data_IF_705875023101
#
_entry.id   IF_705875023101
#
_cell.length_a   1.000
_cell.length_b   1.000
_cell.length_c   1.000
_cell.angle_alpha   90.00
_cell.angle_beta   90.00
_cell.angle_gamma   90.00
#
_symmetry.space_group_name_H-M   'P 1'
#
loop_
_entity.id
_entity.type
_entity.pdbx_description
1 polymer ?
#
# COMPACT_ATOMS: atom_id res chain seq x y z
N UNK A 1 -21.41 -24.16 1.00
CA UNK A 1 -21.55 -22.74 0.24
C UNK A 1 -21.51 -21.21 1.29
N UNK A 2 -20.65 -21.01 2.06
CA UNK A 2 -20.38 -20.26 3.03
C UNK A 2 -18.62 -19.52 3.16
N UNK A 3 -18.84 -18.08 3.72
CA UNK A 3 -17.41 -17.80 4.15
C UNK A 3 -17.77 -16.98 5.26
N UNK A 4 -17.24 -17.75 6.16
CA UNK A 4 -16.90 -17.70 7.70
C UNK A 4 -15.35 -16.89 7.82
N UNK A 5 -15.69 -15.57 8.37
CA UNK A 5 -14.44 -14.52 9.06
C UNK A 5 -14.04 -14.82 10.68
N UNK A 6 -13.49 -14.76 10.56
CA UNK A 6 -12.92 -14.19 12.74
C UNK A 6 -11.59 -13.32 11.88
N UNK A 7 -11.64 -11.73 12.87
CA UNK A 7 -10.96 -10.96 12.36
C UNK A 7 -10.76 -9.92 13.36
N UNK A 8 -10.09 -10.80 14.80
CA UNK A 8 -10.15 -10.25 16.03
C UNK A 8 -10.07 -8.60 16.43
N UNK A 9 -8.75 -8.06 15.29
CA UNK A 9 -7.99 -6.56 15.58
C UNK A 9 -9.11 -5.90 15.00
N UNK A 10 -10.37 -6.44 14.45
CA UNK A 10 -11.29 -5.55 14.04
C UNK A 10 -12.64 -5.94 14.85
N UNK A 11 -12.47 -6.36 15.88
CA UNK A 11 -13.83 -7.01 16.81
C UNK A 11 -15.03 -7.78 15.94
N UNK A 12 -14.24 -8.11 15.07
CA UNK A 12 -15.47 -9.35 14.36
C UNK A 12 -15.15 -11.01 14.74
N UNK A 13 -16.15 -10.98 14.84
CA UNK A 13 -15.98 -13.05 15.50
C UNK A 13 -17.26 -13.47 14.81
N UNK A 14 -17.20 -14.90 14.31
CA UNK A 14 -17.99 -16.02 13.46
C UNK A 14 -19.14 -15.06 12.68
N UNK A 15 -18.23 -13.86 11.48
CA UNK A 15 -18.88 -13.42 10.60
C UNK A 15 -19.41 -14.54 9.84
N UNK A 16 -20.42 -14.33 9.00
CA UNK A 16 -20.68 -15.80 8.12
C UNK A 16 -21.73 -15.08 7.13
N UNK A 17 -20.83 -15.49 6.07
CA UNK A 17 -21.89 -14.71 4.69
C UNK A 17 -22.12 -15.82 3.52
N UNK A 18 -22.98 -15.90 2.91
CA UNK A 18 -23.41 -16.97 2.03
C UNK A 18 -22.39 -16.69 0.98
N UNK A 19 -22.64 -17.75 -0.57
CA UNK A 19 -21.63 -17.12 -2.00
C UNK A 19 -22.69 -15.73 -2.51
N UNK A 20 -23.76 -16.36 -2.49
CA UNK A 20 -25.05 -16.14 -3.17
C UNK A 20 -24.62 -14.04 -2.67
N UNK A 21 -24.30 -13.86 -1.54
CA UNK A 21 -24.70 -12.72 -0.82
C UNK A 21 -22.81 -11.88 -0.86
N UNK A 22 -22.34 -11.98 -1.45
CA UNK A 22 -20.86 -11.35 -1.95
C UNK A 22 -20.63 -10.60 -2.35
N UNK A 23 -21.62 -10.80 -3.25
CA UNK A 23 -22.45 -8.82 -3.99
C UNK A 23 -23.24 -7.72 -3.17
N UNK A 24 -23.46 -8.20 -2.41
CA UNK A 24 -24.17 -7.31 -1.03
C UNK A 24 -23.02 -6.00 -0.72
N UNK A 25 -23.56 -5.13 -0.17
CA UNK A 25 -22.81 -3.95 0.71
C UNK A 25 -22.31 -4.94 2.00
N UNK A 26 -20.97 -5.22 2.26
CA UNK A 26 -20.12 -5.68 3.13
C UNK A 26 -19.72 -4.50 4.40
N UNK A 27 -20.14 -5.43 5.11
CA UNK A 27 -19.18 -4.37 6.64
C UNK A 27 -18.05 -4.13 6.18
N UNK A 28 -17.68 -2.45 6.73
CA UNK A 28 -16.28 -1.86 6.41
C UNK A 28 -15.49 -3.10 6.94
N UNK A 29 -15.06 -3.52 7.99
CA UNK A 29 -14.19 -4.36 8.63
C UNK A 29 -13.68 -5.23 7.88
N UNK A 30 -14.55 -5.83 7.16
CA UNK A 30 -13.84 -7.17 6.45
C UNK A 30 -14.19 -6.82 4.80
N UNK A 31 -14.40 -5.84 4.47
CA UNK A 31 -14.99 -5.14 2.77
C UNK A 31 -13.36 -5.89 2.08
N UNK A 32 -12.86 -5.56 2.53
CA UNK A 32 -11.25 -5.38 2.02
C UNK A 32 -11.07 -7.17 1.53
N UNK A 33 -11.33 -7.94 2.62
CA UNK A 33 -10.94 -9.24 2.67
C UNK A 33 -12.22 -9.97 1.53
N UNK A 34 -13.12 -9.73 1.35
CA UNK A 34 -14.50 -10.12 0.97
C UNK A 34 -14.74 -9.74 -0.65
N UNK A 35 -14.17 -8.68 -1.14
CA UNK A 35 -13.54 -8.35 -2.41
C UNK A 35 -12.71 -8.68 -3.01
N UNK A 36 -11.40 -8.74 -2.07
CA UNK A 36 -10.63 -9.76 -2.24
C UNK A 36 -10.95 -11.28 -3.04
N UNK A 37 -11.72 -11.91 -1.95
CA UNK A 37 -12.08 -13.66 -2.30
C UNK A 37 -12.92 -13.29 -3.51
N UNK A 38 -14.29 -12.55 -3.79
CA UNK A 38 -14.67 -12.27 -4.80
C UNK A 38 -14.56 -11.89 -6.24
N UNK A 39 -13.52 -11.29 -6.05
CA UNK A 39 -12.04 -10.82 -7.19
C UNK A 39 -11.76 -12.23 -7.73
N UNK A 40 -10.79 -12.74 -6.62
CA UNK A 40 -10.55 -13.72 -7.21
C UNK A 40 -11.34 -15.44 -7.64
N UNK A 41 -12.26 -15.72 -6.89
CA UNK A 41 -13.27 -16.57 -7.16
C UNK A 41 -13.93 -16.44 -8.38
N UNK A 42 -14.17 -14.96 -8.76
CA UNK A 42 -14.60 -15.04 -10.44
C UNK A 42 -13.36 -15.15 -11.41
N UNK A 43 -12.51 -14.58 -10.90
CA UNK A 43 -11.16 -14.91 -11.72
C UNK A 43 -10.81 -16.25 -12.49
N UNK A 44 -11.09 -16.72 -11.24
CA UNK A 44 -10.33 -18.55 -11.49
C UNK A 44 -11.75 -19.99 -11.38
N UNK A 45 -13.34 -18.89 -11.58
CA UNK A 45 -14.05 -19.61 -11.40
C UNK A 45 -14.44 -20.88 -10.05
N UNK A 46 -13.87 -20.23 -8.94
CA UNK A 46 -13.74 -21.31 -7.90
C UNK A 46 -15.30 -20.66 -7.25
N UNK A 47 -15.80 -21.95 -6.76
CA UNK A 47 -17.26 -22.11 -6.00
C UNK A 47 -16.91 -23.01 -4.82
N UNK A 48 -16.57 -22.33 -3.83
CA UNK A 48 -16.28 -23.14 -2.58
C UNK A 48 -16.31 -22.08 -1.39
N UNK A 49 -16.71 -22.93 -0.39
CA UNK A 49 -17.12 -22.25 1.20
C UNK A 49 -15.54 -21.95 1.62
N UNK A 50 -15.63 -21.27 2.57
CA UNK A 50 -13.96 -20.61 2.80
C UNK A 50 -14.39 -20.11 4.64
N UNK A 51 -13.16 -20.79 5.25
CA UNK A 51 -13.05 -20.23 7.01
C UNK A 51 -11.90 -19.18 6.59
N UNK A 52 -12.15 -17.85 7.11
CA UNK A 52 -10.88 -16.70 6.98
C UNK A 52 -10.66 -16.51 8.47
N UNK A 53 -8.94 -16.68 8.75
CA UNK A 53 -8.73 -15.98 10.29
C UNK A 53 -8.14 -14.92 9.94
N UNK A 54 -7.95 -13.68 10.15
CA UNK A 54 -6.88 -12.32 9.91
C UNK A 54 -6.36 -12.33 10.96
N UNK A 55 -5.10 -12.22 11.57
CA UNK A 55 -4.31 -11.50 12.47
C UNK A 55 -3.41 -10.80 12.06
N UNK A 56 -3.16 -9.62 13.10
CA UNK A 56 -2.30 -8.66 12.70
C UNK A 56 -1.08 -8.17 13.71
N UNK A 57 -0.07 -7.78 13.55
CA UNK A 57 1.50 -7.28 14.64
C UNK A 57 1.11 -6.19 15.22
N UNK A 58 0.67 -5.17 14.20
CA UNK A 58 -0.12 -4.06 14.64
C UNK A 58 -1.40 -3.70 14.66
N UNK A 59 -1.85 -2.12 15.02
CA UNK A 59 -3.12 -1.77 15.11
C UNK A 59 -3.02 -1.62 13.53
N UNK A 60 -3.92 -1.65 13.00
CA UNK A 60 -4.78 -0.94 11.80
C UNK A 60 -4.72 0.78 11.75
N UNK A 61 -4.34 1.18 12.89
CA UNK A 61 -4.38 2.73 13.08
C UNK A 61 -3.30 3.16 12.99
N UNK A 62 -2.16 2.53 12.31
CA UNK A 62 -0.86 3.14 12.58
C UNK A 62 -0.48 3.73 10.78
N UNK A 63 -1.03 3.24 9.96
CA UNK A 63 -0.95 3.74 8.79
C UNK A 63 -0.67 3.38 8.06
N UNK A 64 0.20 2.23 8.30
CA UNK A 64 0.97 1.13 7.49
C UNK A 64 0.50 0.47 6.01
N UNK A 65 -0.55 0.90 5.85
CA UNK A 65 -1.61 0.26 4.31
C UNK A 65 -2.00 -0.69 4.48
N UNK A 66 -2.15 -1.11 6.23
CA UNK A 66 -2.72 -2.42 6.25
C UNK A 66 -4.24 -2.99 5.52
N UNK A 67 -4.82 -2.14 4.78
CA UNK A 67 -6.02 -2.55 3.62
C UNK A 67 -5.66 -3.34 2.75
N UNK A 68 -4.33 -2.53 2.45
CA UNK A 68 -3.45 -3.31 1.19
C UNK A 68 -2.93 -4.63 1.11
N UNK A 69 -2.05 -4.18 2.54
CA UNK A 69 -1.37 -5.35 3.40
C UNK A 69 -2.21 -7.05 3.33
N UNK A 70 -4.13 -6.34 3.88
CA UNK A 70 -4.62 -7.97 3.94
C UNK A 70 -4.79 -7.86 3.00
N UNK A 71 -5.59 -7.50 1.86
CA UNK A 71 -5.95 -7.52 0.77
C UNK A 71 -5.28 -8.76 -0.21
N UNK A 72 -3.64 -8.57 -0.20
CA UNK A 72 -2.23 -9.39 -0.86
C UNK A 72 -2.01 -10.40 -0.15
N UNK A 73 -2.60 -10.57 1.62
CA UNK A 73 -2.23 -11.62 2.06
C UNK A 73 -3.74 -12.52 1.59
N UNK A 74 -4.45 -12.02 1.91
CA UNK A 74 -5.96 -12.55 1.10
C UNK A 74 -6.25 -13.17 -0.16
N UNK A 75 -5.04 -12.58 -1.23
CA UNK A 75 -4.86 -13.05 -2.70
C UNK A 75 -3.89 -14.30 -2.55
N UNK A 76 -2.93 -13.98 -1.67
CA UNK A 76 -1.75 -15.29 -1.93
C UNK A 76 -2.17 -16.62 -0.93
N UNK A 77 -3.15 -16.24 0.17
CA UNK A 77 -3.59 -17.37 0.62
C UNK A 77 -4.41 -18.60 0.40
N UNK A 78 -5.49 -17.28 -0.86
CA UNK A 78 -6.46 -18.15 -1.69
C UNK A 78 -5.83 -18.81 -3.20
N UNK A 79 -4.97 -18.23 -3.34
CA UNK A 79 -3.85 -18.74 -4.78
C UNK A 79 -3.11 -20.30 -4.22
N UNK A 80 -2.49 -20.28 -2.54
CA UNK A 80 -2.32 -21.09 -2.02
C UNK A 80 -3.28 -22.40 -2.05
N UNK A 81 -4.26 -22.04 -0.85
CA UNK A 81 -5.13 -22.78 -1.09
C UNK A 81 -5.92 -24.08 -1.97
N UNK A 82 -5.83 -23.28 -3.26
CA UNK A 82 -6.52 -23.87 -4.31
C UNK A 82 -5.75 -24.09 -5.07
N UNK A 83 -4.21 -24.08 -5.09
CA UNK A 83 -3.08 -24.53 -5.78
C UNK A 83 -2.99 -23.81 -6.95
N UNK A 84 -3.55 -22.45 -7.19
CA UNK A 84 -3.61 -21.80 -8.41
C UNK A 84 -1.90 -21.26 -8.39
N UNK A 85 -1.29 -21.41 -9.66
CA UNK A 85 -0.36 -20.95 -9.49
C UNK A 85 -0.40 -18.97 -10.37
N UNK A 86 0.32 -18.22 -9.46
CA UNK A 86 0.15 -16.59 -9.57
C UNK A 86 1.14 -16.06 -9.42
N UNK A 87 1.39 -14.89 -10.40
CA UNK A 87 3.07 -14.55 -10.72
C UNK A 87 2.66 -12.97 -9.62
N UNK A 88 3.77 -12.04 -9.27
CA UNK A 88 3.51 -11.06 -8.49
C UNK A 88 2.60 -9.97 -8.86
N UNK A 89 2.96 -10.11 -10.15
CA UNK A 89 2.39 -8.79 -11.45
C UNK A 89 0.85 -9.18 -11.03
N UNK A 90 0.43 -10.58 -11.21
CA UNK A 90 -1.34 -10.68 -11.08
C UNK A 90 -1.20 -10.79 -9.54
N UNK A 91 -0.58 -10.77 -8.30
CA UNK A 91 -1.60 -10.40 -7.18
C UNK A 91 -1.20 -9.19 -7.35
N UNK A 92 -0.42 -7.91 -7.59
CA UNK A 92 -0.35 -7.14 -7.80
C UNK A 92 -1.86 -6.34 -8.02
N UNK A 93 -2.07 -7.10 -9.64
CA UNK A 93 -3.05 -6.12 -10.83
C UNK A 93 -4.65 -6.75 -9.78
N UNK A 94 -4.73 -7.96 -9.23
CA UNK A 94 -5.95 -8.01 -8.30
C UNK A 94 -6.26 -7.40 -7.59
N UNK A 95 -5.21 -7.29 -6.57
CA UNK A 95 -5.06 -6.69 -5.12
C UNK A 95 -5.81 -5.12 -5.68
N UNK A 96 -5.12 -4.54 -6.85
CA UNK A 96 -5.43 -3.14 -7.08
C UNK A 96 -6.88 -3.11 -7.39
N UNK A 97 -7.13 -4.11 -8.25
CA UNK A 97 -9.24 -4.16 -8.62
C UNK A 97 -9.29 -4.21 -7.45
N UNK A 98 -8.96 -4.84 -6.40
CA UNK A 98 -9.98 -4.99 -5.13
C UNK A 98 -10.13 -3.32 -4.48
N UNK A 99 -8.85 -3.04 -4.13
CA UNK A 99 -8.71 -1.95 -3.67
C UNK A 99 -9.34 -0.84 -4.42
N UNK A 100 -9.03 -0.69 -5.85
CA UNK A 100 -10.41 0.43 -6.59
C UNK A 100 -11.54 0.20 -6.48
N UNK A 101 -12.25 -0.66 -6.55
CA UNK A 101 -13.64 -1.17 -6.58
C UNK A 101 -14.28 -0.90 -5.26
N UNK A 102 -13.31 -0.80 -4.32
CA UNK A 102 -13.93 -0.25 -2.58
C UNK A 102 -13.52 1.38 -2.70
N UNK A 103 -12.61 1.78 -3.03
CA UNK A 103 -12.19 3.03 -2.76
C UNK A 103 -12.54 4.45 -3.57
N UNK A 104 -12.05 3.52 -5.08
CA UNK A 104 -12.16 4.72 -6.41
C UNK A 104 -10.96 4.94 -7.00
N UNK A 105 -10.45 5.30 -6.07
CA UNK A 105 -8.96 5.97 -6.82
C UNK A 105 -8.13 5.04 -5.40
N UNK A 106 -6.84 4.96 -5.93
CA UNK A 106 -5.40 4.03 -5.19
C UNK A 106 -4.13 4.59 -5.92
N UNK A 107 -3.35 4.48 -5.18
CA UNK A 107 -1.76 4.83 -6.83
C UNK A 107 -1.50 3.47 -6.44
N UNK A 108 -1.37 2.66 -5.92
CA UNK A 108 -0.36 1.12 -5.70
C UNK A 108 0.24 1.09 -5.10
N UNK A 109 0.80 1.69 -4.57
CA UNK A 109 2.17 2.02 -4.14
C UNK A 109 2.20 0.92 -2.66
N UNK A 110 1.23 0.96 -1.88
CA UNK A 110 1.03 0.02 -0.46
C UNK A 110 0.86 -1.30 -1.03
N UNK A 111 0.22 -1.30 -1.98
CA UNK A 111 -0.25 -3.04 -3.09
C UNK A 111 1.05 -3.63 -3.05
N UNK A 112 2.03 -2.77 -3.65
CA UNK A 112 3.61 -3.28 -4.19
C UNK A 112 4.06 -3.40 -3.17
N UNK A 113 4.42 -3.11 -1.79
CA UNK A 113 5.42 -2.81 -1.23
C UNK A 113 4.67 -3.95 -0.22
N UNK A 114 3.43 -4.08 -0.44
CA UNK A 114 3.31 -5.47 0.99
C UNK A 114 3.54 -6.84 -0.60
N UNK A 115 3.68 -6.69 -1.56
CA UNK A 115 3.74 -7.84 -2.83
C UNK A 115 5.37 -8.23 -2.51
N UNK A 116 6.09 -7.36 -2.83
CA UNK A 116 7.58 -7.13 -3.39
C UNK A 116 8.70 -7.10 -2.28
N UNK A 117 7.99 -6.29 -1.39
CA UNK A 117 8.53 -5.70 -0.14
C UNK A 117 9.90 -4.99 -0.33
N UNK A 118 11.03 -4.50 0.74
CA UNK A 118 12.46 -4.31 0.17
C UNK A 118 12.04 -2.44 -0.22
N UNK A 119 13.05 -2.11 -0.76
CA UNK A 119 12.67 -0.27 -1.77
C UNK A 119 12.45 -1.05 -2.73
N UNK A 120 11.42 -0.41 -3.46
CA UNK A 120 10.82 -0.34 -4.72
C UNK A 120 10.93 0.82 -5.58
N UNK A 121 11.09 1.07 -6.62
CA UNK A 121 10.48 1.99 -7.53
C UNK A 121 9.59 2.03 -8.15
N UNK A 122 8.17 2.78 -8.34
CA UNK A 122 6.85 2.52 -8.54
C UNK A 122 6.51 3.52 -9.33
N UNK A 123 5.67 3.44 -10.08
CA UNK A 123 4.70 4.32 -11.20
C UNK A 123 3.46 3.85 -10.82
N UNK A 124 2.60 4.95 -10.64
CA UNK A 124 1.22 4.80 -10.14
C UNK A 124 0.72 3.83 -10.93
N UNK A 125 -0.17 3.25 -10.37
CA UNK A 125 -1.42 1.92 -11.54
C UNK A 125 -0.15 0.37 -11.42
N UNK A 126 1.39 0.54 -11.02
CA UNK A 126 1.82 -0.67 -11.04
C UNK A 126 2.26 -0.74 -13.03
N UNK A 127 2.26 0.78 -13.58
CA UNK A 127 2.74 0.75 -14.69
C UNK A 127 4.03 0.71 -14.66
N UNK A 128 5.29 0.93 -13.72
CA UNK A 128 6.41 0.24 -13.59
C UNK A 128 6.42 -0.43 -11.75
N UNK A 129 7.09 -1.03 -11.94
CA UNK A 129 7.11 -2.15 -10.14
C UNK A 129 8.48 -2.39 -10.22
N UNK A 130 9.75 -1.92 -10.06
CA UNK A 130 11.17 -2.27 -10.18
C UNK A 130 11.73 -2.27 -8.43
N UNK A 131 11.95 -3.49 -8.34
CA UNK A 131 13.12 -3.87 -7.25
C UNK A 131 14.22 -3.31 -6.84
N UNK A 132 14.58 -2.17 -6.28
CA UNK A 132 15.96 -1.84 -6.17
C UNK A 132 16.79 -2.46 -5.29
N UNK A 133 17.93 -3.00 -5.49
CA UNK A 133 18.99 -3.37 -5.07
C UNK A 133 20.06 -2.40 -4.43
N UNK A 134 19.29 -2.19 -2.66
CA UNK A 134 19.80 -1.42 -2.44
C UNK A 134 20.98 -2.20 -1.27
N UNK A 135 22.34 -1.49 -0.99
CA UNK A 135 23.48 -2.17 -0.19
C UNK A 135 23.19 -1.52 1.58
N UNK A 136 23.46 -2.79 2.31
CA UNK A 136 23.68 -2.31 4.12
C UNK A 136 25.05 -1.46 3.70
N UNK A 137 24.64 -0.18 4.85
CA UNK A 137 25.72 0.45 5.41
C UNK A 137 26.42 -0.44 6.48
N UNK A 138 28.05 -0.50 5.95
CA UNK A 138 28.10 -1.27 7.15
C UNK A 138 28.68 -1.01 8.49
N UNK A 139 28.46 -0.01 8.19
CA UNK A 139 28.66 1.11 9.95
C UNK A 139 26.96 0.58 10.72
N UNK A 140 26.08 0.09 10.06
CA UNK A 140 24.84 -0.45 10.45
C UNK A 140 24.48 -2.25 10.99
N UNK A 141 25.48 -2.84 10.19
CA UNK A 141 25.59 -4.81 10.52
C UNK A 141 25.24 -4.87 11.65
N UNK A 142 25.03 -5.51 11.84
CA UNK A 142 24.44 -6.34 13.29
C UNK A 142 24.27 -5.44 14.44
N UNK A 143 23.58 -4.74 14.35
CA UNK A 143 22.57 -3.57 15.07
C UNK A 143 21.22 -3.84 15.39
N UNK A 144 20.91 -4.61 13.93
CA UNK A 144 19.07 -4.31 13.56
C UNK A 144 19.78 -5.70 12.54
N UNK A 145 18.66 -6.53 13.07
CA UNK A 145 18.48 -8.14 12.39
C UNK A 145 17.32 -7.60 10.56
N UNK A 146 17.57 -7.97 9.97
CA UNK A 146 16.44 -7.86 8.60
C UNK A 146 16.98 -6.66 7.44
N UNK A 147 16.13 -6.07 6.84
CA UNK A 147 16.42 -4.67 5.70
C UNK A 147 17.04 -3.38 6.55
N UNK A 148 17.76 -4.02 7.12
CA UNK A 148 18.19 -3.40 8.43
C UNK A 148 19.70 -2.59 8.63
N UNK A 149 19.85 -2.23 7.42
CA UNK A 149 21.16 -1.86 7.15
C UNK A 149 21.00 -0.41 6.34
N UNK A 150 19.77 0.08 6.22
CA UNK A 150 19.48 1.25 5.79
C UNK A 150 19.11 2.65 6.72
N UNK A 151 19.64 3.76 6.69
CA UNK A 151 19.76 4.50 7.77
C UNK A 151 18.23 4.86 7.79
N UNK A 152 17.17 4.49 8.08
CA UNK A 152 15.50 4.98 8.56
C UNK A 152 15.58 4.84 9.87
N UNK A 153 14.77 5.85 10.35
CA UNK A 153 13.74 5.89 11.42
C UNK A 153 12.80 6.52 11.08
N UNK A 154 11.85 5.41 11.86
CA UNK A 154 10.08 5.30 11.91
C UNK A 154 9.70 6.23 12.90
N UNK A 155 9.18 7.36 12.75
CA UNK A 155 8.81 8.18 14.07
C UNK A 155 6.95 8.00 13.89
N UNK A 156 5.98 7.47 14.95
CA UNK A 156 4.27 7.62 14.87
C UNK A 156 3.97 8.63 15.89
N UNK A 157 3.74 9.96 15.49
CA UNK A 157 3.14 10.78 15.45
C UNK A 157 2.41 10.54 16.47
N UNK A 158 1.24 9.60 16.75
CA UNK A 158 0.01 9.69 17.26
C UNK A 158 -1.46 10.24 16.81
N UNK A 159 -1.22 11.39 15.63
CA UNK A 159 -1.95 12.35 14.76
C UNK A 159 -2.40 11.86 13.75
N UNK A 160 -3.87 11.56 13.52
CA UNK A 160 -4.27 11.29 12.40
C UNK A 160 -4.56 12.42 11.84
N UNK A 161 -4.07 12.74 10.90
CA UNK A 161 -4.38 13.63 9.55
C UNK A 161 -5.26 13.23 8.33
N UNK A 162 -6.48 14.14 8.38
CA UNK A 162 -8.00 13.84 6.93
C UNK A 162 -7.67 13.53 5.97
N UNK A 163 -7.00 12.68 5.16
CA UNK A 163 -6.27 12.38 4.18
C UNK A 163 -7.42 12.74 3.01
N UNK A 164 -8.15 12.69 3.37
CA UNK A 164 -9.25 12.72 2.47
C UNK A 164 -9.75 14.26 2.29
N UNK A 165 -9.32 15.04 3.29
CA UNK A 165 -9.69 16.53 2.70
C UNK A 165 -8.31 17.31 2.66
N UNK A 166 -7.15 16.73 2.65
CA UNK A 166 -5.83 17.02 2.32
C UNK A 166 -6.16 17.38 0.56
N UNK A 167 -6.38 15.74 0.62
CA UNK A 167 -6.52 15.54 -1.13
C UNK A 167 -7.40 16.29 -1.99
N UNK A 168 -8.41 16.49 -1.25
CA UNK A 168 -9.62 17.48 -1.94
C UNK A 168 -9.26 18.67 -2.04
N UNK A 169 -8.49 19.37 -0.91
CA UNK A 169 -7.93 20.68 -1.13
C UNK A 169 -7.08 20.71 -1.88
N UNK A 170 -6.10 20.34 -1.72
CA UNK A 170 -4.61 19.89 -3.32
C UNK A 170 -5.56 20.22 -4.62
N UNK A 171 -6.35 19.17 -4.58
CA UNK A 171 -7.29 18.79 -5.97
C UNK A 171 -7.78 20.27 -6.24
N UNK A 172 -8.70 20.88 -5.38
CA UNK A 172 -9.07 21.96 -5.70
C UNK A 172 -8.17 23.14 -6.03
N UNK A 173 -7.06 23.50 -5.53
CA UNK A 173 -6.14 24.47 -6.05
C UNK A 173 -5.28 24.13 -7.37
N UNK A 174 -4.88 22.76 -7.28
CA UNK A 174 -4.34 22.66 -8.74
C UNK A 174 -5.32 22.71 -9.98
N UNK A 175 -6.84 22.78 -9.82
CA UNK A 175 -7.54 23.56 -10.36
C UNK A 175 -7.75 24.44 -10.97
N UNK A 176 -7.19 25.25 -9.69
CA UNK A 176 -6.62 26.97 -9.81
C UNK A 176 -5.54 27.22 -10.62
N UNK A 177 -4.89 26.66 -10.15
CA UNK A 177 -3.28 27.49 -10.55
C UNK A 177 -2.60 25.25 -11.30
N UNK A 178 -2.96 25.03 -12.55
CA UNK A 178 -2.35 24.00 -12.95
C UNK A 178 -1.43 23.91 -13.65
N UNK A 179 -0.48 25.17 -13.79
CA UNK A 179 0.81 25.13 -14.89
C UNK A 179 1.58 24.87 -13.25
N UNK A 180 0.91 25.76 -12.49
CA UNK A 180 2.30 25.84 -10.58
C UNK A 180 2.40 24.39 -10.27
N UNK A 181 1.22 24.16 -9.77
CA UNK A 181 1.18 22.52 -9.59
C UNK A 181 1.71 21.16 -10.50
N UNK A 182 1.97 21.80 -12.18
CA UNK A 182 2.65 20.88 -12.66
C UNK A 182 4.35 20.55 -12.59
N UNK A 183 4.36 21.89 -12.46
CA UNK A 183 6.01 22.31 -12.27
C UNK A 183 6.36 21.37 -10.84
N UNK A 184 5.40 21.47 -9.45
CA UNK A 184 5.79 21.14 -8.86
C UNK A 184 5.92 19.68 -8.92
N UNK A 185 4.91 18.28 -9.64
CA UNK A 185 5.28 17.30 -9.92
C UNK A 185 6.35 17.31 -10.74
N UNK A 186 6.47 17.44 -11.30
CA UNK A 186 7.76 17.66 -12.85
C UNK A 186 9.27 17.68 -11.69
N UNK A 187 9.48 19.06 -10.89
CA UNK A 187 10.14 19.05 -9.41
C UNK A 187 10.27 17.84 -8.69
N UNK A 188 9.02 17.35 -7.91
CA UNK A 188 9.01 15.91 -7.35
C UNK A 188 9.78 14.53 -8.32
N UNK A 189 9.14 14.55 -9.52
CA UNK A 189 9.55 13.04 -10.58
C UNK A 189 11.42 13.49 -10.89
N UNK A 190 11.66 14.53 -10.95
CA UNK A 190 13.14 14.54 -10.57
C UNK A 190 13.92 14.44 -9.61
N UNK A 191 13.35 14.56 -8.51
CA UNK A 191 13.85 14.34 -6.94
C UNK A 191 14.19 12.40 -7.21
N UNK A 192 12.48 11.83 -7.35
CA UNK A 192 12.47 10.61 -7.56
C UNK A 192 13.80 9.89 -7.89
N UNK A 193 13.64 10.19 -9.43
CA UNK A 193 15.02 9.78 -10.24
C UNK A 193 16.70 9.98 -9.74
N UNK A 194 16.47 11.31 -8.89
CA UNK A 194 17.81 11.23 -8.60
C UNK A 194 18.11 10.27 -6.99
N UNK A 195 16.72 10.21 -6.64
CA UNK A 195 16.62 9.69 -5.37
C UNK A 195 16.80 7.87 -5.67
N UNK A 196 16.22 7.52 -6.35
CA UNK A 196 16.82 6.23 -6.94
C UNK A 196 18.27 5.68 -7.63
N UNK A 197 19.00 6.57 -7.96
CA UNK A 197 20.17 6.50 -8.20
C UNK A 197 20.98 6.78 -7.17
N UNK A 198 21.14 7.49 -6.53
CA UNK A 198 21.65 7.45 -4.54
C UNK A 198 21.25 6.26 -4.15
N UNK A 199 20.18 5.97 -4.06
CA UNK A 199 19.94 4.60 -3.39
C UNK A 199 20.37 3.08 -4.02
N UNK A 200 20.37 3.15 -5.17
CA UNK A 200 21.12 1.95 -6.05
C UNK A 200 23.17 1.97 -5.69
N UNK A 201 22.76 3.44 -5.88
CA UNK A 201 24.64 3.52 -5.26
C UNK A 201 24.76 3.67 -3.68
N UNK A 202 24.01 3.53 -3.14
CA UNK A 202 24.28 2.89 -1.28
C UNK A 202 24.61 4.93 -0.84
N UNK A 203 24.12 5.70 -1.53
CA UNK A 203 24.51 6.92 -0.94
C UNK A 203 23.58 7.95 -0.61
N UNK A 204 23.19 7.09 0.75
CA UNK A 204 22.01 7.60 1.96
C UNK A 204 22.41 9.27 2.32
N UNK A 205 23.23 9.64 2.18
CA UNK A 205 23.56 11.02 2.51
C UNK A 205 22.35 12.03 1.65
N UNK A 206 22.79 11.34 0.35
CA UNK A 206 22.21 12.29 -1.02
C UNK A 206 20.82 11.73 -1.05
N UNK A 207 20.68 10.56 -1.08
CA UNK A 207 18.62 9.78 -0.46
C UNK A 207 18.41 10.72 0.60
N UNK A 208 19.10 11.08 1.63
CA UNK A 208 18.04 11.75 2.59
C UNK A 208 18.22 13.69 2.19
N UNK A 209 19.08 14.19 1.53
CA UNK A 209 18.80 15.21 1.17
C UNK A 209 17.93 15.38 0.25
N UNK A 210 17.42 14.75 -0.71
CA UNK A 210 16.43 14.69 -2.25
C UNK A 210 15.22 14.24 -1.32
N UNK A 211 14.75 13.87 -0.39
CA UNK A 211 13.97 13.46 0.92
C UNK A 211 13.59 14.75 1.49
N UNK A 212 14.50 15.57 2.00
CA UNK A 212 14.77 16.99 2.96
C UNK A 212 14.38 17.83 1.64
N UNK A 213 14.47 17.82 0.26
CA UNK A 213 13.78 18.79 -0.98
C UNK A 213 12.87 18.52 -1.16
N UNK A 214 12.42 17.14 -1.50
CA UNK A 214 10.94 16.58 -1.41
C UNK A 214 10.25 17.47 -0.32
N UNK A 215 10.65 17.55 0.71
CA UNK A 215 9.34 17.79 1.87
C UNK A 215 9.35 19.20 1.37
N UNK A 216 10.18 20.21 1.34
CA UNK A 216 10.08 21.77 1.13
C UNK A 216 9.13 21.57 -0.06
N UNK A 217 9.07 20.82 -1.18
CA UNK A 217 8.18 21.14 -2.33
C UNK A 217 6.57 20.87 -1.60
N UNK A 218 6.36 19.78 -0.86
CA UNK A 218 5.45 18.84 -0.50
C UNK A 218 4.98 20.23 0.62
N UNK A 219 5.21 20.90 1.09
CA UNK A 219 5.22 22.34 2.07
C UNK A 219 4.16 23.32 1.47
N UNK A 220 4.61 23.38 -0.13
CA UNK A 220 3.90 24.31 -1.05
C UNK A 220 2.82 23.68 -1.39
N UNK A 221 2.66 22.41 -1.75
CA UNK A 221 1.04 21.68 -1.72
C UNK A 221 0.35 22.12 -0.79
N UNK A 222 -0.57 23.35 0.09
CA UNK A 222 -0.80 23.93 0.82
C UNK A 222 -1.83 22.99 1.49
N UNK A 223 -1.45 21.83 1.78
CA UNK A 223 -2.09 20.77 2.68
C UNK A 223 -1.48 21.48 3.68
N UNK A 224 -2.29 21.10 5.39
CA UNK A 224 -1.92 21.53 6.58
C UNK A 224 -0.81 20.37 6.77
N UNK A 225 0.21 21.33 7.24
CA UNK A 225 1.44 20.87 7.70
C UNK A 225 1.05 20.45 9.60
N UNK A 226 1.16 19.19 9.43
CA UNK A 226 0.59 19.01 10.99
C UNK A 226 2.51 19.01 11.68
N UNK A 227 2.26 20.75 12.07
CA UNK A 227 3.37 21.33 12.89
C UNK A 227 2.52 21.13 14.68
#
# INVERSE_FOLDING_TARGET
>A
DKILIDAPEMKISDFSLSLADLDREQPKEVRFVLEAVKNFFRKYNIESGLKIKTESQFSAEYGFGSSSAVTVCTIKALAELFEIKVEEKEIFDLAYKTVLDIQGVGSGFDIAAAIYGGVIYFVTGGKIIEPLTVHPVKSLRGKFNGVKDIPLIVGYTGVKASTSEIVKQVKAEMEKNPEYYERLYDDISQIVEKAKIAMENSNWQEAGKLMSENQEILKKFKAPSVE
#
